data_IF_586124507823
#
_entry.id   IF_586124507823
#
_cell.length_a   1.000
_cell.length_b   1.000
_cell.length_c   1.000
_cell.angle_alpha   90.00
_cell.angle_beta   90.00
_cell.angle_gamma   90.00
#
_symmetry.space_group_name_H-M   'P 1'
#
loop_
_entity.id
_entity.type
_entity.pdbx_description
1 polymer ?
#
# COMPACT_ATOMS: atom_id res chain seq x y z
N UNK A 1 3.84 -29.69 3.00
CA UNK A 1 3.60 -28.76 4.04
C UNK A 1 4.38 -27.45 3.42
N UNK A 2 3.96 -26.49 2.73
CA UNK A 2 4.10 -25.12 1.65
C UNK A 2 4.43 -24.45 2.94
N UNK A 3 5.01 -24.18 3.62
CA UNK A 3 5.36 -22.56 4.17
C UNK A 3 4.95 -21.39 3.28
N UNK A 4 4.47 -20.74 3.43
CA UNK A 4 4.19 -19.51 2.55
C UNK A 4 4.96 -18.72 3.60
N UNK A 5 6.33 -18.68 2.93
CA UNK A 5 7.65 -17.49 3.34
C UNK A 5 6.56 -16.01 2.72
N UNK A 6 6.41 -15.56 3.65
CA UNK A 6 6.52 -13.79 3.51
C UNK A 6 7.88 -13.37 3.53
N UNK A 7 7.97 -13.62 2.45
CA UNK A 7 9.37 -12.77 2.03
C UNK A 7 9.61 -11.26 2.95
N UNK A 8 10.50 -11.38 3.35
CA UNK A 8 10.48 -10.18 3.72
C UNK A 8 10.85 -8.70 2.51
N UNK A 9 10.14 -8.08 3.00
CA UNK A 9 9.90 -7.00 1.72
C UNK A 9 11.38 -6.18 1.69
N UNK A 10 12.35 -6.55 0.38
CA UNK A 10 13.33 -6.27 0.95
C UNK A 10 13.35 -4.76 1.10
N UNK A 11 14.45 -4.06 1.31
CA UNK A 11 14.65 -2.58 1.17
C UNK A 11 14.92 -1.69 -0.28
N UNK A 12 15.07 -2.44 -1.08
CA UNK A 12 15.32 -1.93 -2.41
C UNK A 12 14.11 -1.96 -3.28
N UNK A 13 13.27 -2.69 -3.23
CA UNK A 13 12.05 -2.66 -3.78
C UNK A 13 10.80 -1.33 -3.24
N UNK A 14 11.37 -0.29 -4.56
CA UNK A 14 10.16 0.65 -4.50
C UNK A 14 8.65 0.05 -4.65
N UNK A 15 7.68 0.32 -3.28
CA UNK A 15 6.61 -0.28 -3.54
C UNK A 15 5.69 0.53 -4.55
N UNK A 16 4.29 0.08 -5.43
CA UNK A 16 3.58 0.81 -5.20
C UNK A 16 3.26 2.08 -5.16
N UNK A 17 3.09 1.96 -3.90
CA UNK A 17 2.99 3.20 -3.35
C UNK A 17 3.68 4.43 -3.06
N UNK A 18 4.95 3.88 -2.85
CA UNK A 18 5.96 4.94 -3.22
C UNK A 18 5.92 5.98 -4.73
N UNK A 19 5.73 5.21 -5.66
CA UNK A 19 5.55 5.81 -6.68
C UNK A 19 4.37 6.44 -7.05
N UNK A 20 3.53 5.83 -6.36
CA UNK A 20 2.36 6.87 -6.09
C UNK A 20 2.59 8.54 -5.70
N UNK A 21 3.06 8.29 -4.30
CA UNK A 21 3.65 9.21 -3.62
C UNK A 21 4.56 10.10 -4.13
N UNK A 22 5.50 9.74 -4.81
CA UNK A 22 6.65 10.26 -5.73
C UNK A 22 6.56 11.23 -6.89
N UNK A 23 5.47 10.14 -7.74
CA UNK A 23 4.79 11.07 -8.70
C UNK A 23 3.61 11.90 -8.71
N UNK A 24 2.71 11.53 -8.20
CA UNK A 24 1.51 12.45 -8.08
C UNK A 24 1.58 12.61 -6.65
N UNK A 25 1.96 13.00 -5.69
CA UNK A 25 1.92 13.48 -4.22
C UNK A 25 1.26 13.54 -3.28
N UNK A 26 0.97 14.11 -2.45
CA UNK A 26 0.24 13.44 -1.19
C UNK A 26 -0.52 14.78 -0.85
N UNK A 27 -0.66 15.33 -1.60
CA UNK A 27 -1.85 16.26 -1.48
C UNK A 27 -3.14 16.32 -2.37
N UNK A 28 -3.27 15.47 -3.21
CA UNK A 28 -4.71 14.80 -2.81
C UNK A 28 -5.50 13.70 -1.92
N UNK A 29 -6.33 14.22 -1.34
CA UNK A 29 -6.74 13.54 -0.25
C UNK A 29 -6.76 11.99 -0.26
N UNK A 30 -7.40 11.16 -1.40
CA UNK A 30 -7.37 10.02 -1.46
C UNK A 30 -5.63 9.75 -1.61
N UNK A 31 -5.05 10.16 -2.22
CA UNK A 31 -3.56 9.65 -1.86
C UNK A 31 -3.03 9.06 -0.59
N UNK A 32 -3.67 10.50 0.56
CA UNK A 32 -3.08 10.88 1.53
C UNK A 32 -4.18 9.98 2.08
N UNK A 33 -5.26 9.47 1.92
CA UNK A 33 -6.29 7.91 2.49
C UNK A 33 -5.06 6.96 2.62
N UNK A 34 -4.44 6.60 1.32
CA UNK A 34 -3.77 5.53 0.70
C UNK A 34 -2.67 5.45 1.30
N UNK A 35 -2.02 6.54 1.97
CA UNK A 35 -1.06 6.15 2.91
C UNK A 35 -1.38 6.16 4.50
N UNK A 36 -2.42 6.79 4.46
CA UNK A 36 -2.97 6.59 6.61
C UNK A 36 -3.01 4.62 6.03
N UNK A 37 -3.99 4.12 5.25
CA UNK A 37 -4.73 2.85 5.17
C UNK A 37 -3.21 1.86 4.82
N UNK A 38 -2.22 2.52 4.34
CA UNK A 38 -0.89 1.42 4.66
C UNK A 38 -0.46 1.49 5.56
N UNK A 39 0.06 2.58 6.22
CA UNK A 39 0.28 2.90 7.49
C UNK A 39 -0.49 1.68 8.59
N UNK A 40 -1.40 2.03 8.60
CA UNK A 40 -2.84 0.92 9.45
C UNK A 40 -2.63 -0.63 9.46
N UNK A 41 -2.45 -0.69 7.85
CA UNK A 41 -2.39 -2.46 7.46
C UNK A 41 -1.07 -2.83 8.16
N UNK A 42 0.20 -1.89 7.81
CA UNK A 42 1.57 -2.47 8.30
C UNK A 42 1.05 -2.69 9.95
N UNK A 43 0.66 -1.57 10.57
CA UNK A 43 0.77 -1.29 11.84
C UNK A 43 -0.50 -3.15 12.74
N UNK A 44 -1.43 -2.76 11.80
CA UNK A 44 -2.25 -3.99 12.27
C UNK A 44 -1.10 -5.62 11.65
N UNK A 45 -0.35 -5.79 11.05
CA UNK A 45 0.07 -6.96 10.32
C UNK A 45 0.92 -6.96 11.50
N UNK A 46 2.14 -6.15 11.72
CA UNK A 46 3.12 -6.33 12.92
C UNK A 46 2.49 -6.39 14.34
N UNK A 47 0.87 -5.90 14.41
CA UNK A 47 0.79 -6.39 15.42
C UNK A 47 -0.21 -7.59 16.04
N UNK A 48 -0.05 -8.68 14.80
CA UNK A 48 -0.70 -9.69 14.85
C UNK A 48 -0.72 -11.01 16.65
N UNK A 49 -1.41 -10.33 17.36
CA UNK A 49 -1.48 -11.36 18.27
C UNK A 49 -2.91 -12.73 17.77
N UNK A 50 -2.37 -13.80 17.82
CA UNK A 50 -3.59 -14.79 16.94
C UNK A 50 -4.99 -14.55 17.18
N UNK A 51 -5.08 -13.86 18.74
CA UNK A 51 -5.88 -13.76 19.47
C UNK A 51 -7.04 -12.05 18.81
N UNK A 52 -6.17 -11.40 18.48
CA UNK A 52 -6.24 -9.93 18.30
C UNK A 52 -7.27 -9.75 16.98
N UNK A 53 -8.44 -9.03 16.91
CA UNK A 53 -9.59 -8.51 16.05
C UNK A 53 -8.55 -8.32 14.91
N UNK A 54 -9.06 -9.10 13.99
CA UNK A 54 -8.75 -9.18 12.43
C UNK A 54 -9.06 -7.98 11.65
N UNK A 55 -8.22 -7.25 10.69
CA UNK A 55 -8.19 -6.66 10.55
C UNK A 55 -9.60 -6.13 9.77
N UNK A 56 -9.78 -5.16 9.27
CA UNK A 56 -11.47 -4.97 8.87
C UNK A 56 -11.46 -4.87 7.29
N UNK A 57 -12.06 -6.05 6.52
CA UNK A 57 -12.12 -6.15 5.22
C UNK A 57 -12.32 -5.06 4.26
N UNK A 58 -13.41 -3.58 4.99
CA UNK A 58 -13.31 -2.68 4.21
C UNK A 58 -12.56 -1.76 4.07
N UNK A 59 -11.79 -1.94 5.41
CA UNK A 59 -10.18 -1.13 5.14
C UNK A 59 -9.05 -1.58 4.03
N UNK A 60 -8.79 -2.96 3.99
CA UNK A 60 -8.72 -3.52 2.75
C UNK A 60 -8.96 -3.43 1.90
N UNK A 61 -9.99 -3.35 1.50
CA UNK A 61 -10.62 -3.19 0.22
C UNK A 61 -10.38 -1.84 -0.36
N UNK A 62 -10.72 -0.95 0.57
CA UNK A 62 -10.69 0.52 0.45
C UNK A 62 -9.05 0.76 -0.21
N UNK A 63 -7.56 0.77 0.53
CA UNK A 63 -6.97 0.60 0.50
C UNK A 63 -6.19 -0.21 -0.97
N UNK A 64 -6.89 -1.24 -1.44
CA UNK A 64 -6.61 -2.17 -2.88
C UNK A 64 -6.99 -1.23 -3.60
N UNK A 65 -8.72 -0.69 -3.47
CA UNK A 65 -8.97 0.08 -4.20
C UNK A 65 -8.45 1.40 -4.83
N UNK A 66 -7.86 1.94 -3.90
CA UNK A 66 -7.31 3.63 -4.23
C UNK A 66 -5.68 3.18 -4.77
N UNK A 67 -5.28 1.93 -4.35
CA UNK A 67 -3.80 1.17 -4.46
C UNK A 67 -3.88 1.41 -6.76
N UNK A 68 -5.01 0.49 -6.77
CA UNK A 68 -4.82 -0.34 -7.84
C UNK A 68 -5.59 1.22 -9.08
N UNK A 69 -6.21 2.23 -8.20
CA UNK A 69 -6.84 3.82 -9.08
C UNK A 69 -5.71 4.34 -9.52
N UNK A 70 -4.57 4.52 -8.08
CA UNK A 70 -3.99 5.33 -8.73
C UNK A 70 -2.52 5.18 -8.97
N UNK A 71 -1.73 3.75 -9.30
CA UNK A 71 -0.65 3.21 -9.39
C UNK A 71 -0.59 3.11 -10.86
N UNK A 72 -1.48 3.00 -12.22
CA UNK A 72 -1.81 3.15 -13.35
C UNK A 72 -1.26 4.65 -13.82
N UNK A 73 -1.91 5.75 -13.07
CA UNK A 73 -1.52 6.70 -13.18
C UNK A 73 -0.68 7.40 -13.07
N UNK A 74 -0.22 6.96 -11.91
CA UNK A 74 1.52 7.67 -11.39
C UNK A 74 2.49 6.58 -12.64
N UNK A 75 2.13 5.43 -12.80
CA UNK A 75 3.32 4.89 -13.90
C UNK A 75 3.01 5.78 -15.34
N UNK A 76 2.29 6.25 -15.40
CA UNK A 76 1.76 7.21 -17.04
C UNK A 76 2.30 8.04 -16.82
N UNK A 77 2.84 8.48 -15.58
CA UNK A 77 2.88 10.30 -15.32
C UNK A 77 4.64 10.05 -15.43
N UNK A 78 5.07 8.86 -14.47
CA UNK A 78 6.29 8.62 -14.90
C UNK A 78 7.02 8.47 -16.03
N UNK A 79 6.30 7.43 -17.14
CA UNK A 79 7.17 7.39 -18.18
C UNK A 79 7.06 8.62 -19.11
N UNK A 80 6.12 9.42 -18.97
CA UNK A 80 6.19 10.19 -19.63
C UNK A 80 7.06 12.25 -19.58
N UNK A 81 7.92 11.56 -18.34
CA UNK A 81 9.07 12.38 -17.30
C UNK A 81 10.22 11.45 -17.94
N UNK A 82 10.40 10.53 -18.00
CA UNK A 82 11.47 9.49 -18.73
C UNK A 82 11.62 10.04 -20.06
#
# INVERSE_FOLDING_TARGET
MTELKIDTMSQNETTKLDIIVEVLGEREPEIRRLVILDDWLRMFAESNDENGPGIPIELVAEWAMLLNKYYPLALEKRNMMN
#
